data_IF_957054213729
#
_entry.id   IF_957054213729
#
_cell.length_a   1.000
_cell.length_b   1.000
_cell.length_c   1.000
_cell.angle_alpha   90.00
_cell.angle_beta   90.00
_cell.angle_gamma   90.00
#
_symmetry.space_group_name_H-M   'P 1'
#
loop_
_entity.id
_entity.type
_entity.pdbx_description
1 polymer ?
#
# COMPACT_ATOMS: atom_id res chain seq x y z
N UNK A 1 19.32 -12.95 -10.03
CA UNK A 1 20.41 -13.50 -8.89
C UNK A 1 19.07 -13.40 -7.94
N UNK A 2 18.64 -14.21 -7.20
CA UNK A 2 17.88 -14.49 -6.02
C UNK A 2 18.46 -14.65 -4.59
N UNK A 3 19.36 -14.18 -4.06
CA UNK A 3 19.97 -13.96 -3.02
C UNK A 3 20.14 -12.77 -2.26
N UNK A 4 18.63 -11.84 -2.79
CA UNK A 4 18.58 -10.58 -1.79
C UNK A 4 16.94 -10.83 -1.50
N UNK A 5 16.59 -11.68 -2.00
CA UNK A 5 14.93 -11.87 -2.23
C UNK A 5 13.94 -12.48 -0.61
N UNK A 6 13.66 -11.81 0.06
CA UNK A 6 12.98 -11.85 1.46
C UNK A 6 11.69 -12.28 1.02
N UNK A 7 10.37 -12.22 2.40
CA UNK A 7 9.28 -12.10 2.08
C UNK A 7 8.31 -11.48 3.02
N UNK A 8 7.40 -10.67 1.99
CA UNK A 8 6.57 -9.64 2.86
C UNK A 8 5.02 -10.44 2.83
N UNK A 9 4.45 -10.48 4.63
CA UNK A 9 3.16 -10.47 5.26
C UNK A 9 2.20 -9.42 5.19
N UNK A 10 1.23 -9.14 4.85
CA UNK A 10 0.72 -8.23 4.89
C UNK A 10 -0.46 -8.90 6.14
N UNK A 11 -0.42 -7.85 7.62
CA UNK A 11 -0.81 -7.99 8.75
C UNK A 11 -2.10 -7.14 8.71
N UNK A 12 -2.71 -6.47 8.13
CA UNK A 12 -4.00 -5.62 7.78
C UNK A 12 -4.41 -6.19 6.50
N UNK A 13 -6.00 -5.48 6.15
CA UNK A 13 -6.45 -6.08 4.97
C UNK A 13 -5.67 -5.60 3.75
N UNK A 14 -5.67 -6.34 3.13
CA UNK A 14 -5.15 -5.50 1.44
C UNK A 14 -6.00 -4.60 0.74
N UNK A 15 -7.23 -4.80 1.08
CA UNK A 15 -8.17 -4.03 1.14
C UNK A 15 -9.18 -3.14 1.99
N UNK A 16 -8.90 -1.98 2.27
CA UNK A 16 -9.80 -1.03 3.01
C UNK A 16 -11.15 -0.31 2.77
N UNK A 17 -12.09 -0.53 3.22
CA UNK A 17 -13.51 0.43 3.43
C UNK A 17 -13.26 1.73 3.78
N UNK A 18 -13.50 2.68 3.58
CA UNK A 18 -13.30 4.11 3.85
C UNK A 18 -14.50 4.23 4.57
N UNK A 19 -15.81 3.59 3.73
CA UNK A 19 -16.96 4.34 3.93
C UNK A 19 -17.31 5.44 3.39
N UNK A 20 -18.66 5.81 4.30
CA UNK A 20 -19.05 7.40 3.19
C UNK A 20 -17.44 8.80 4.04
N UNK A 21 -17.21 9.25 2.86
CA UNK A 21 -16.27 10.47 3.12
C UNK A 21 -17.08 11.87 2.18
N UNK A 22 -16.57 13.33 2.91
CA UNK A 22 -17.14 14.02 2.36
C UNK A 22 -15.94 14.66 1.44
N UNK A 23 -16.34 15.38 0.08
CA UNK A 23 -15.46 15.62 -1.13
C UNK A 23 -14.73 16.64 -0.59
N UNK A 24 -13.72 17.01 -0.82
CA UNK A 24 -12.44 17.43 -0.61
C UNK A 24 -11.72 16.83 0.73
N UNK A 25 -12.47 15.91 1.57
CA UNK A 25 -11.45 15.27 2.59
C UNK A 25 -10.42 14.90 2.23
N UNK A 26 -8.96 14.66 3.13
CA UNK A 26 -7.93 14.22 2.66
C UNK A 26 -8.19 12.85 3.82
N UNK A 27 -7.79 11.67 3.59
CA UNK A 27 -7.87 10.84 4.10
C UNK A 27 -6.54 10.00 4.16
N UNK A 28 -5.79 9.80 5.53
CA UNK A 28 -4.90 9.18 5.41
C UNK A 28 -4.97 7.69 5.65
N UNK A 29 -4.11 6.95 4.48
CA UNK A 29 -4.50 5.01 4.50
C UNK A 29 -3.40 4.70 5.35
N UNK A 30 -3.27 3.55 5.71
CA UNK A 30 -1.76 2.78 6.16
C UNK A 30 -2.52 1.12 6.25
N UNK A 31 -1.26 0.37 5.63
CA UNK A 31 -1.29 -0.89 5.77
C UNK A 31 -0.07 -1.51 6.46
N UNK A 32 -0.41 -2.14 7.55
CA UNK A 32 0.95 -2.82 8.12
C UNK A 32 0.97 -4.04 7.61
N UNK A 33 2.27 -4.49 7.45
CA UNK A 33 3.13 -5.98 6.99
C UNK A 33 4.18 -5.88 7.86
N UNK A 34 4.68 -7.70 7.92
CA UNK A 34 5.75 -8.35 8.35
C UNK A 34 6.52 -8.67 7.24
N UNK A 35 8.24 -8.46 7.60
CA UNK A 35 8.64 -9.15 7.18
C UNK A 35 8.99 -10.07 7.24
N UNK A 36 8.44 -11.73 6.59
CA UNK A 36 8.37 -12.98 6.88
C UNK A 36 10.49 -13.63 6.54
N UNK A 37 10.87 -13.29 5.70
CA UNK A 37 11.84 -14.10 4.85
C UNK A 37 13.09 -13.89 5.80
N UNK A 38 14.05 -13.95 5.27
CA UNK A 38 15.08 -13.63 5.97
C UNK A 38 16.06 -13.57 5.99
N UNK A 39 15.96 -11.97 4.77
CA UNK A 39 16.59 -10.97 4.33
C UNK A 39 16.18 -9.48 4.59
N UNK A 40 16.28 -8.56 4.68
CA UNK A 40 15.92 -7.19 4.95
C UNK A 40 15.56 -7.25 3.58
N UNK A 41 13.74 -6.22 4.11
CA UNK A 41 12.72 -6.23 2.79
C UNK A 41 12.73 -4.65 2.69
N UNK A 42 13.29 -4.38 1.35
CA UNK A 42 13.47 -2.82 1.05
C UNK A 42 12.18 -3.12 0.12
N UNK A 43 11.49 -1.51 -0.03
CA UNK A 43 10.88 -1.39 -0.34
C UNK A 43 10.89 -0.36 -1.40
N UNK A 44 11.34 -0.56 -2.71
CA UNK A 44 11.68 -0.12 -3.66
C UNK A 44 11.08 1.50 -4.22
N UNK A 45 9.44 0.86 -4.46
CA UNK A 45 8.48 2.26 -5.20
C UNK A 45 7.52 1.67 -4.14
N UNK A 46 6.39 2.95 -4.37
CA UNK A 46 5.43 2.61 -4.19
C UNK A 46 4.13 3.24 -4.75
N UNK A 47 3.83 3.18 -5.98
CA UNK A 47 2.83 4.18 -6.29
C UNK A 47 1.46 4.09 -6.35
N UNK A 48 0.79 5.12 -6.78
CA UNK A 48 -1.01 4.89 -6.72
C UNK A 48 -1.38 4.90 -8.34
N UNK A 49 -2.45 4.17 -8.45
CA UNK A 49 -3.22 4.08 -10.02
C UNK A 49 -3.29 5.46 -10.75
N UNK A 50 -3.98 6.43 -9.86
CA UNK A 50 -4.28 7.94 -9.85
C UNK A 50 -2.79 8.74 -9.38
N UNK A 51 -2.92 9.83 -9.79
CA UNK A 51 -2.40 11.33 -9.37
C UNK A 51 -3.20 11.72 -8.24
N UNK A 52 -4.32 11.17 -7.73
CA UNK A 52 -5.28 11.78 -6.71
C UNK A 52 -5.03 10.78 -5.02
N UNK A 53 -3.74 10.28 -5.11
CA UNK A 53 -3.17 8.88 -3.74
C UNK A 53 -1.50 9.45 -3.79
N UNK A 54 -1.48 10.21 -2.64
CA UNK A 54 0.13 10.34 -2.31
C UNK A 54 1.05 9.51 -1.99
N UNK A 55 1.45 8.46 -2.30
CA UNK A 55 2.12 7.60 -1.35
C UNK A 55 3.06 7.89 0.06
N UNK A 56 3.59 7.46 1.07
CA UNK A 56 4.55 7.54 2.03
C UNK A 56 4.51 6.04 2.43
N UNK A 57 6.33 5.38 1.74
CA UNK A 57 6.50 4.23 1.80
C UNK A 57 7.69 4.53 2.94
N UNK A 58 8.27 3.35 3.64
CA UNK A 58 9.45 3.49 4.49
C UNK A 58 10.85 3.80 4.01
N UNK A 59 11.15 4.61 4.73
CA UNK A 59 13.00 4.62 4.07
C UNK A 59 13.69 3.99 4.51
N UNK A 60 13.33 3.35 4.90
CA UNK A 60 14.43 1.87 6.04
C UNK A 60 13.90 0.82 5.27
N UNK A 61 15.04 -0.32 5.18
CA UNK A 61 14.68 -1.48 5.15
C UNK A 61 14.28 -2.27 6.08
N UNK A 62 13.36 -2.84 6.34
CA UNK A 62 12.66 -3.74 7.41
C UNK A 62 13.30 -4.82 7.57
N UNK A 63 13.98 -4.93 8.86
CA UNK A 63 14.59 -6.12 8.89
C UNK A 63 13.73 -7.71 8.86
N UNK A 64 14.54 -8.73 8.88
CA UNK A 64 13.82 -10.11 9.30
C UNK A 64 12.84 -10.16 10.58
N UNK A 65 11.80 -10.44 10.30
CA UNK A 65 10.51 -10.80 11.65
C UNK A 65 10.06 -9.25 11.45
N UNK A 66 10.62 -8.19 11.32
CA UNK A 66 9.78 -6.87 11.69
C UNK A 66 9.12 -6.52 11.20
N UNK A 67 8.27 -5.21 11.45
CA UNK A 67 6.61 -5.07 11.25
C UNK A 67 7.34 -3.14 10.28
N UNK A 68 6.77 -3.39 9.28
CA UNK A 68 6.98 -2.07 8.84
C UNK A 68 4.97 -1.82 8.45
N UNK A 69 5.28 -0.11 7.70
CA UNK A 69 3.93 0.16 7.69
C UNK A 69 4.04 1.14 6.24
N UNK A 70 2.89 1.00 4.96
CA UNK A 70 2.86 1.59 3.60
C UNK A 70 1.65 2.67 4.46
N UNK A 71 2.00 3.84 4.01
CA UNK A 71 1.27 5.04 4.21
C UNK A 71 0.63 5.62 2.81
N UNK A 72 -0.76 6.31 2.74
CA UNK A 72 -1.13 6.91 1.95
C UNK A 72 -1.72 7.92 2.11
N UNK A 73 -1.72 9.08 0.75
CA UNK A 73 -2.87 9.47 1.41
C UNK A 73 -3.82 10.25 0.35
N UNK A 74 -5.02 9.95 0.46
CA UNK A 74 -6.12 9.99 -0.67
C UNK A 74 -6.46 11.53 -0.70
N UNK A 75 -6.38 12.45 -1.92
CA UNK A 75 -7.44 13.38 -1.83
C UNK A 75 -8.75 12.96 -2.59
N UNK A 76 -9.98 13.43 -1.88
CA UNK A 76 -11.39 13.12 -2.65
C UNK A 76 -11.72 14.62 -3.31
N UNK A 77 -10.92 15.33 -3.13
CA UNK A 77 -11.56 16.85 -4.26
C UNK A 77 -12.02 16.36 -5.21
N UNK A 78 -11.74 15.82 -6.43
CA UNK A 78 -11.76 15.47 -7.23
C UNK A 78 -12.99 14.06 -7.62
N UNK A 79 -13.52 13.52 -6.93
CA UNK A 79 -14.07 12.61 -7.13
C UNK A 79 -16.06 12.67 -6.35
N UNK A 80 -16.70 12.12 -6.36
CA UNK A 80 -18.05 11.95 -5.85
C UNK A 80 -18.53 10.74 -6.25
N UNK A 81 -19.45 9.97 -5.44
CA UNK A 81 -19.80 8.70 -5.52
C UNK A 81 -19.09 7.62 -4.92
N UNK A 82 -19.60 6.81 -5.54
CA UNK A 82 -18.49 5.06 -4.96
C UNK A 82 -17.44 4.99 -5.68
N UNK A 83 -15.98 4.78 -5.27
CA UNK A 83 -15.17 4.91 -6.12
C UNK A 83 -14.07 3.45 -5.17
N UNK A 84 -13.06 3.02 -6.07
CA UNK A 84 -12.34 1.79 -6.51
C UNK A 84 -10.45 2.71 -6.41
N UNK A 85 -9.86 2.79 -5.51
CA UNK A 85 -8.41 2.69 -5.81
C UNK A 85 -7.66 1.89 -5.66
N UNK A 86 -6.21 1.94 -6.06
CA UNK A 86 -5.04 1.14 -6.21
C UNK A 86 -3.89 2.10 -5.77
N UNK A 87 -3.28 0.81 -4.48
CA UNK A 87 -1.73 1.23 -4.62
C UNK A 87 -1.02 0.15 -4.57
N UNK A 88 0.10 0.40 -5.52
CA UNK A 88 0.50 -0.45 -6.06
C UNK A 88 2.34 -0.61 -5.30
N UNK A 89 2.81 -1.69 -4.40
CA UNK A 89 3.96 -1.99 -3.83
C UNK A 89 5.07 -2.51 -4.73
N UNK A 90 6.36 -1.89 -4.98
CA UNK A 90 7.02 -2.96 -5.04
C UNK A 90 8.53 -3.12 -4.12
N UNK A 91 9.14 -4.22 -4.27
CA UNK A 91 9.73 -4.89 -2.86
C UNK A 91 10.42 -5.63 -3.50
N UNK A 92 11.82 -5.84 -2.66
CA UNK A 92 12.73 -7.15 -2.95
C UNK A 92 12.31 -8.21 -2.67
N UNK A 93 10.65 -8.78 -2.74
CA UNK A 93 10.01 -10.20 -2.19
C UNK A 93 10.31 -11.84 -3.36
N UNK A 94 10.53 -12.31 -2.72
CA UNK A 94 10.48 -14.30 -3.83
C UNK A 94 9.24 -14.39 -4.17
N UNK A 95 8.15 -13.91 -3.36
CA UNK A 95 6.95 -14.09 -3.81
C UNK A 95 6.03 -13.04 -5.17
N UNK A 96 7.31 -13.23 -6.24
CA UNK A 96 6.47 -13.08 -7.45
C UNK A 96 5.82 -13.80 -7.73
N UNK A 97 4.80 -14.58 -7.38
CA UNK A 97 3.60 -15.47 -7.78
C UNK A 97 3.13 -14.20 -8.39
N UNK A 98 3.10 -14.62 -9.86
CA UNK A 98 1.90 -13.44 -11.02
C UNK A 98 2.61 -12.38 -11.15
N UNK A 99 4.01 -11.96 -10.87
CA UNK A 99 4.75 -10.37 -11.72
C UNK A 99 4.19 -9.14 -11.32
N UNK A 100 2.97 -9.01 -9.98
CA UNK A 100 2.33 -8.00 -10.05
C UNK A 100 3.20 -7.73 -8.98
N UNK A 101 3.51 -6.20 -8.61
CA UNK A 101 3.04 -5.48 -7.29
C UNK A 101 1.87 -6.04 -6.37
N UNK A 102 2.67 -5.71 -4.84
CA UNK A 102 1.64 -6.21 -3.89
C UNK A 102 0.67 -5.18 -4.10
N UNK A 103 -0.25 -5.63 -4.21
CA UNK A 103 -1.70 -4.53 -4.88
C UNK A 103 -2.27 -4.50 -3.71
N UNK A 104 -2.58 -2.93 -2.56
CA UNK A 104 -3.29 -2.65 -2.01
C UNK A 104 -4.47 -2.03 -2.52
N UNK A 105 -5.77 -2.31 -2.21
CA UNK A 105 -7.04 -1.53 -2.67
C UNK A 105 -7.36 -0.87 -1.72
N UNK A 106 -8.05 0.25 -1.77
CA UNK A 106 -9.22 0.86 -1.07
C UNK A 106 -10.44 0.89 -1.51
N UNK A 107 -11.83 1.11 -1.03
CA UNK A 107 -12.98 2.14 -1.62
C UNK A 107 -13.83 2.93 -0.69
N UNK A 108 -14.19 4.23 -1.22
CA UNK A 108 -14.97 4.81 -0.17
C UNK A 108 -16.64 5.56 -1.33
N UNK A 109 -17.26 6.06 -0.23
CA UNK A 109 -18.47 6.50 -0.72
C UNK A 109 -18.19 8.14 -0.61
N UNK A 110 -17.96 8.76 -1.42
CA UNK A 110 -17.88 9.95 -1.57
C UNK A 110 -18.96 11.02 -1.60
N UNK A 111 -19.31 12.00 -0.74
CA UNK A 111 -20.91 12.32 -0.31
C UNK A 111 -20.15 14.16 -0.77
N UNK A 112 -21.19 14.72 -1.17
CA UNK A 112 -20.60 16.24 -1.56
C UNK A 112 -20.50 16.95 0.17
#
# INVERSE_FOLDING_TARGET
DSANLTTIQWIDAETQDLGTITKGQIVELSWKFKNTGNKPLTIADVHAGCGCTTPDPPKEPIAPGAEGVIKAKFNSENFTGHVTKEVFVQANNSNRNNGADNKLTFTADIKE
#
